data_IF_604667637122
#
_entry.id   IF_604667637122
#
_cell.length_a   1.000
_cell.length_b   1.000
_cell.length_c   1.000
_cell.angle_alpha   90.00
_cell.angle_beta   90.00
_cell.angle_gamma   90.00
#
_symmetry.space_group_name_H-M   'P 1'
#
loop_
_entity.id
_entity.type
_entity.pdbx_description
1 polymer ?
#
# COMPACT_ATOMS: atom_id res chain seq x y z
N UNK A 1 -22.91 19.87 -10.28
CA UNK A 1 -21.66 18.72 -10.22
C UNK A 1 -21.72 18.70 -8.26
N UNK A 2 -22.42 17.93 -8.30
CA UNK A 2 -22.79 17.33 -6.38
C UNK A 2 -21.91 16.50 -5.85
N UNK A 3 -21.68 17.76 -4.70
CA UNK A 3 -20.16 17.87 -3.69
C UNK A 3 -21.00 17.14 -2.30
N UNK A 4 -21.95 16.58 -2.61
CA UNK A 4 -22.80 15.74 -1.27
C UNK A 4 -22.30 14.18 -0.99
N UNK A 5 -21.67 13.81 -1.97
CA UNK A 5 -21.19 12.34 -1.90
C UNK A 5 -19.46 12.05 -0.94
N UNK A 6 -19.34 12.71 -0.06
CA UNK A 6 -17.92 12.82 0.60
C UNK A 6 -18.21 12.93 2.10
N UNK A 7 -19.43 12.86 2.49
CA UNK A 7 -19.75 12.79 4.05
C UNK A 7 -20.07 11.09 4.38
N UNK A 8 -19.53 10.29 3.92
CA UNK A 8 -19.53 8.62 4.02
C UNK A 8 -17.91 8.24 4.25
N UNK A 9 -17.70 9.57 5.93
CA UNK A 9 -16.75 9.57 6.48
C UNK A 9 -15.95 8.43 7.05
N UNK A 10 -16.74 7.15 7.38
CA UNK A 10 -16.56 6.16 7.59
C UNK A 10 -16.77 4.68 6.01
N UNK A 11 -15.54 5.10 5.46
CA UNK A 11 -15.39 3.57 4.31
C UNK A 11 -16.31 2.32 5.28
N UNK A 12 -17.96 2.06 4.69
CA UNK A 12 -18.50 0.90 4.95
C UNK A 12 -17.44 -0.16 5.16
N UNK A 13 -17.40 -0.70 6.44
CA UNK A 13 -17.06 -1.69 6.52
C UNK A 13 -17.03 -2.75 5.19
N UNK A 14 -17.66 -2.88 4.70
CA UNK A 14 -18.03 -3.52 2.95
C UNK A 14 -17.16 -2.96 2.04
N UNK A 15 -17.11 -1.88 1.87
CA UNK A 15 -15.72 -0.83 1.20
C UNK A 15 -14.60 -1.82 1.85
N UNK A 16 -14.28 -1.41 2.92
CA UNK A 16 -12.80 -2.10 3.21
C UNK A 16 -12.56 -3.54 2.82
N UNK A 17 -13.46 -4.29 3.23
CA UNK A 17 -13.59 -5.68 3.04
C UNK A 17 -13.21 -6.27 1.24
N UNK A 18 -13.87 -5.41 0.77
CA UNK A 18 -13.87 -5.50 -0.97
C UNK A 18 -12.17 -5.11 -1.33
N UNK A 19 -11.79 -3.77 -0.41
CA UNK A 19 -10.55 -3.54 -0.85
C UNK A 19 -9.68 -4.63 -0.03
N UNK A 20 -9.77 -4.92 0.94
CA UNK A 20 -8.72 -6.44 1.41
C UNK A 20 -9.00 -7.25 0.34
N UNK A 21 -9.67 -7.84 0.13
CA UNK A 21 -10.19 -8.81 -1.12
C UNK A 21 -9.08 -8.57 -2.29
N UNK A 22 -9.79 -7.41 -2.95
CA UNK A 22 -8.89 -6.70 -3.93
C UNK A 22 -7.26 -6.62 -3.91
N UNK A 23 -6.79 -6.17 -2.31
CA UNK A 23 -5.44 -6.23 -2.24
C UNK A 23 -4.54 -7.56 -2.47
N UNK A 24 -5.57 -8.79 -1.86
CA UNK A 24 -5.19 -9.95 -2.07
C UNK A 24 -4.66 -10.33 -3.36
N UNK A 25 -6.10 -10.19 -3.76
CA UNK A 25 -5.80 -10.67 -5.84
C UNK A 25 -4.52 -9.94 -6.59
N UNK A 26 -4.32 -8.70 -6.02
CA UNK A 26 -3.36 -7.69 -6.55
C UNK A 26 -2.01 -8.90 -6.63
N UNK A 27 -1.95 -9.47 -5.43
CA UNK A 27 -0.63 -10.30 -5.15
C UNK A 27 -1.16 -11.48 -5.34
N UNK A 28 -2.03 -11.76 -6.18
CA UNK A 28 -2.37 -13.55 -6.47
C UNK A 28 -2.18 -13.67 -8.00
N UNK A 29 -2.91 -12.95 -8.77
CA UNK A 29 -3.22 -12.35 -10.10
C UNK A 29 -2.86 -11.11 -11.11
N UNK A 30 -2.30 -10.03 -9.74
CA UNK A 30 -2.32 -8.87 -10.59
C UNK A 30 -3.44 -7.51 -10.70
N UNK A 31 -2.27 -6.27 -11.09
CA UNK A 31 -3.09 -4.87 -10.66
C UNK A 31 -4.46 -4.88 -11.11
N UNK A 32 -4.68 -5.69 -12.89
CA UNK A 32 -5.66 -5.58 -13.74
C UNK A 32 -7.18 -6.40 -13.08
N UNK A 33 -6.78 -7.78 -12.42
CA UNK A 33 -8.13 -8.40 -11.92
C UNK A 33 -8.42 -8.03 -10.94
N UNK A 34 -7.52 -7.48 -9.68
CA UNK A 34 -7.57 -6.69 -8.44
C UNK A 34 -8.47 -5.02 -8.97
N UNK A 35 -7.99 -4.40 -9.67
CA UNK A 35 -9.20 -3.24 -10.08
C UNK A 35 -10.55 -3.68 -10.57
N UNK A 36 -10.85 -4.44 -11.63
CA UNK A 36 -11.79 -4.77 -11.55
C UNK A 36 -12.28 -5.13 -10.64
N UNK A 37 -12.32 -5.97 -9.76
CA UNK A 37 -12.79 -6.78 -9.08
C UNK A 37 -13.33 -5.35 -7.49
N UNK A 38 -12.29 -4.38 -7.72
CA UNK A 38 -12.61 -3.56 -6.80
C UNK A 38 -13.70 -2.29 -7.47
N UNK A 39 -13.50 -1.94 -8.65
CA UNK A 39 -14.68 -1.60 -9.43
C UNK A 39 -16.14 -2.18 -8.94
N UNK A 40 -15.97 -3.64 -9.59
CA UNK A 40 -17.36 -4.18 -9.21
C UNK A 40 -17.77 -4.25 -8.05
N UNK A 41 -17.23 -4.08 -6.77
CA UNK A 41 -17.61 -4.37 -5.79
C UNK A 41 -18.17 -2.43 -5.06
N UNK A 42 -17.83 -1.81 -6.20
CA UNK A 42 -18.67 -0.26 -6.27
C UNK A 42 -17.89 0.49 -5.17
N UNK A 43 -16.02 0.29 -5.41
CA UNK A 43 -15.05 1.01 -4.80
C UNK A 43 -14.50 2.16 -5.94
N UNK A 44 -14.46 3.42 -5.36
CA UNK A 44 -14.41 4.61 -6.31
C UNK A 44 -13.14 4.38 -7.15
N UNK A 45 -12.85 4.11 -8.41
CA UNK A 45 -11.49 4.07 -8.36
C UNK A 45 -9.97 4.71 -8.57
N UNK A 46 -10.49 5.88 -8.10
CA UNK A 46 -9.51 6.90 -7.50
C UNK A 46 -8.69 5.97 -6.29
N UNK A 47 -9.81 5.74 -5.02
CA UNK A 47 -9.56 4.88 -4.57
C UNK A 47 -8.70 3.60 -4.71
N UNK A 48 -9.59 2.63 -5.41
CA UNK A 48 -8.65 1.71 -5.74
C UNK A 48 -7.23 1.70 -6.39
N UNK A 49 -7.25 2.88 -7.40
CA UNK A 49 -5.56 3.25 -7.98
C UNK A 49 -4.96 3.50 -6.63
N UNK A 50 -5.43 4.47 -5.81
CA UNK A 50 -4.39 4.54 -4.94
C UNK A 50 -4.21 3.38 -3.67
N UNK A 51 -4.75 2.30 -3.76
CA UNK A 51 -4.67 1.13 -2.56
C UNK A 51 -3.75 0.09 -3.55
N UNK A 52 -3.72 0.10 -4.92
CA UNK A 52 -3.03 -0.72 -5.98
C UNK A 52 -1.56 -0.37 -6.49
N UNK A 53 -1.90 1.25 -6.46
CA UNK A 53 -0.32 1.73 -6.75
C UNK A 53 0.27 2.52 -5.77
N UNK A 54 -0.39 2.26 -4.08
CA UNK A 54 0.17 2.72 -3.10
C UNK A 54 1.76 2.13 -2.75
N UNK A 55 2.49 2.87 -2.23
CA UNK A 55 4.06 2.86 -2.23
C UNK A 55 4.29 1.69 -1.06
N UNK A 56 3.45 0.92 -0.51
CA UNK A 56 3.15 -0.07 0.62
C UNK A 56 3.63 -1.35 0.22
N UNK A 57 2.80 -1.31 -1.61
CA UNK A 57 3.23 -2.75 -2.50
C UNK A 57 5.13 -2.01 -3.94
N UNK A 58 5.67 -1.03 -3.04
CA UNK A 58 6.97 -0.57 -4.05
C UNK A 58 7.99 -0.50 -3.31
N UNK A 59 8.35 -1.24 -1.78
CA UNK A 59 9.76 -1.52 -1.38
C UNK A 59 8.98 -2.27 -0.25
N UNK A 60 10.15 -3.14 -0.36
CA UNK A 60 10.59 -4.06 1.04
C UNK A 60 11.74 -2.96 1.48
N UNK A 61 10.61 -2.81 3.02
CA UNK A 61 11.79 -1.91 3.43
C UNK A 61 12.99 -2.58 4.03
N UNK A 62 13.89 -2.46 2.90
CA UNK A 62 15.37 -2.86 2.64
C UNK A 62 15.68 -1.95 3.87
N UNK A 63 15.77 -2.57 4.50
CA UNK A 63 17.13 -2.47 6.25
C UNK A 63 17.02 -1.25 6.05
N UNK A 64 17.09 0.02 6.79
CA UNK A 64 17.75 0.61 7.06
C UNK A 64 18.68 0.31 8.78
N UNK A 65 19.61 -0.69 8.14
CA UNK A 65 20.88 -1.04 8.97
C UNK A 65 21.44 0.63 8.66
N UNK A 66 21.86 0.83 9.70
CA UNK A 66 22.69 2.20 9.57
C UNK A 66 24.02 1.39 9.56
N UNK A 67 24.85 2.32 8.32
CA UNK A 67 25.59 1.51 7.55
C UNK A 67 26.60 1.18 8.63
N UNK A 68 27.31 0.13 8.70
CA UNK A 68 28.39 0.13 9.30
C UNK A 68 29.49 1.23 9.67
N UNK A 69 29.64 1.71 10.40
CA UNK A 69 30.46 2.51 11.02
C UNK A 69 31.72 1.91 11.23
N UNK A 70 33.08 2.52 10.44
CA UNK A 70 34.03 1.75 10.78
C UNK A 70 34.27 1.58 12.05
N UNK A 71 35.12 0.26 12.10
CA UNK A 71 35.10 -0.37 13.91
C UNK A 71 36.40 0.49 13.97
N UNK A 72 36.62 1.11 15.35
CA UNK A 72 37.77 1.54 16.10
C UNK A 72 38.89 0.42 16.19
N UNK A 73 39.96 1.23 14.91
CA UNK A 73 40.94 0.64 15.05
C UNK A 73 41.56 0.84 16.07
N UNK A 74 41.91 -0.45 17.03
CA UNK A 74 42.76 -0.20 17.86
C UNK A 74 43.96 0.56 17.85
N UNK A 75 44.15 2.16 18.20
CA UNK A 75 45.44 2.43 18.37
C UNK A 75 46.31 1.33 19.10
N UNK A 76 46.67 0.95 18.49
CA UNK A 76 48.25 0.35 19.14
C UNK A 76 49.56 0.99 18.65
N UNK A 77 50.35 1.40 20.17
CA UNK A 77 51.71 2.08 19.47
C UNK A 77 52.04 3.89 20.06
N UNK A 78 52.46 4.10 21.08
CA UNK A 78 53.32 3.89 21.22
C UNK A 78 53.53 4.36 23.32
#
# INVERSE_FOLDING_TARGET
MDDSVYDEARADWRTAQCVDTGVKVSMADGVTPALEFMLKCGVPRGVAMRVLAGPRFGRPARSRLPAAGPAPELYKSS
#
